data_IF_174398084955
#
_entry.id   IF_174398084955
#
_cell.length_a   1.000
_cell.length_b   1.000
_cell.length_c   1.000
_cell.angle_alpha   90.00
_cell.angle_beta   90.00
_cell.angle_gamma   90.00
#
_symmetry.space_group_name_H-M   'P 1'
#
loop_
_entity.id
_entity.type
_entity.pdbx_description
1 polymer ?
#
# COMPACT_ATOMS: atom_id res chain seq x y z
N UNK A 1 -26.31 55.14 26.83
CA UNK A 1 -26.09 54.18 25.84
C UNK A 1 -26.32 52.94 26.44
N UNK A 2 -27.45 52.27 26.24
CA UNK A 2 -27.75 51.08 27.50
C UNK A 2 -27.06 50.31 26.56
N UNK A 3 -26.07 49.22 27.59
CA UNK A 3 -24.82 47.88 27.40
C UNK A 3 -26.42 46.72 27.13
N UNK A 4 -26.22 45.84 26.18
CA UNK A 4 -27.37 45.00 26.28
C UNK A 4 -27.06 43.90 27.13
N UNK A 5 -27.97 43.61 28.14
CA UNK A 5 -27.61 42.68 29.10
C UNK A 5 -27.21 41.37 28.87
N UNK A 6 -27.67 41.21 27.29
CA UNK A 6 -27.63 39.55 26.74
C UNK A 6 -26.03 39.74 26.10
N UNK A 7 -25.21 40.72 25.40
CA UNK A 7 -24.27 41.01 25.01
C UNK A 7 -23.15 39.70 25.59
N UNK A 8 -22.88 38.91 24.77
CA UNK A 8 -21.84 37.89 24.94
C UNK A 8 -20.22 38.76 25.95
N UNK A 9 -19.68 38.55 27.16
CA UNK A 9 -18.85 39.90 27.50
C UNK A 9 -17.60 38.95 26.83
N UNK A 10 -17.06 39.56 25.91
CA UNK A 10 -15.57 39.09 25.81
C UNK A 10 -14.44 39.88 26.33
N UNK A 11 -14.01 38.85 27.29
CA UNK A 11 -12.82 39.04 28.13
C UNK A 11 -11.39 39.08 27.39
N UNK A 12 -10.58 39.44 27.24
CA UNK A 12 -8.91 38.98 27.07
C UNK A 12 -8.04 38.60 27.91
N UNK A 13 -8.02 37.11 27.50
CA UNK A 13 -7.35 36.07 28.68
C UNK A 13 -6.41 36.44 28.49
N UNK A 14 -5.19 36.16 29.53
CA UNK A 14 -3.53 35.54 29.33
C UNK A 14 -3.69 34.89 27.94
N UNK A 15 -2.19 35.36 27.20
CA UNK A 15 -1.65 34.78 26.42
C UNK A 15 -1.63 33.25 26.43
N UNK A 16 -2.11 32.46 25.53
CA UNK A 16 -1.80 31.02 26.14
C UNK A 16 -0.30 30.40 25.70
N UNK A 17 0.90 31.09 25.43
CA UNK A 17 2.07 31.08 26.10
C UNK A 17 2.74 32.10 27.24
N UNK A 18 1.74 32.38 27.91
CA UNK A 18 2.19 32.53 29.28
C UNK A 18 1.36 31.66 30.44
N UNK A 19 0.61 31.27 30.13
CA UNK A 19 -0.59 30.14 30.86
C UNK A 19 0.06 28.78 30.55
N UNK A 20 0.13 28.51 29.08
CA UNK A 20 0.38 27.11 29.02
C UNK A 20 2.09 26.76 28.83
N UNK A 21 2.78 25.68 29.36
CA UNK A 21 3.86 24.76 28.84
C UNK A 21 4.74 25.52 28.15
N UNK A 22 6.08 24.87 27.83
CA UNK A 22 6.71 25.37 26.88
C UNK A 22 6.66 24.37 25.65
N UNK A 23 5.54 23.39 26.06
CA UNK A 23 4.94 22.69 24.86
C UNK A 23 4.18 22.71 23.98
N UNK A 24 3.60 22.23 23.01
CA UNK A 24 2.10 22.26 22.32
C UNK A 24 1.30 22.05 23.43
N UNK A 25 0.06 22.72 22.20
CA UNK A 25 -1.57 22.50 23.27
C UNK A 25 -1.96 21.25 23.30
N UNK A 26 -1.68 20.31 22.10
CA UNK A 26 -2.33 18.93 22.10
C UNK A 26 -1.03 18.44 21.91
N UNK A 27 -0.60 17.13 22.73
CA UNK A 27 0.23 16.40 22.39
C UNK A 27 -0.51 15.12 21.82
N UNK A 28 -0.06 14.31 20.68
CA UNK A 28 -0.30 13.25 20.28
C UNK A 28 0.80 12.49 20.25
N UNK A 29 0.13 10.85 20.75
CA UNK A 29 0.95 9.70 21.43
C UNK A 29 1.40 9.05 19.52
N UNK A 30 2.70 8.82 19.31
CA UNK A 30 2.57 7.77 18.47
C UNK A 30 2.11 6.43 18.72
N UNK A 31 1.93 6.26 17.17
CA UNK A 31 0.98 4.54 17.39
C UNK A 31 2.08 3.78 16.62
N UNK A 32 1.90 2.45 17.00
CA UNK A 32 2.87 1.84 16.40
C UNK A 32 3.06 1.23 15.40
N UNK A 33 4.39 0.84 14.67
CA UNK A 33 4.25 0.66 13.11
C UNK A 33 4.09 2.55 12.12
N UNK A 34 3.86 3.41 13.27
CA UNK A 34 3.87 4.79 12.53
C UNK A 34 4.89 5.28 12.38
N UNK A 35 4.23 5.52 10.81
CA UNK A 35 5.08 6.90 9.89
C UNK A 35 5.76 8.17 10.26
N UNK A 36 6.49 8.51 10.46
CA UNK A 36 7.09 10.28 10.94
C UNK A 36 5.98 11.06 10.80
N UNK A 37 6.09 10.85 9.27
CA UNK A 37 4.99 11.82 8.55
C UNK A 37 3.65 12.13 9.32
N UNK A 38 3.09 10.80 9.46
CA UNK A 38 1.77 10.67 9.81
C UNK A 38 1.22 10.95 11.29
N UNK A 39 2.66 11.15 12.00
CA UNK A 39 2.39 11.37 13.21
C UNK A 39 2.53 12.84 13.57
N UNK A 40 3.42 13.39 12.57
CA UNK A 40 3.41 14.79 12.47
C UNK A 40 2.01 15.50 11.81
N UNK A 41 1.51 14.88 10.87
CA UNK A 41 0.34 15.23 10.21
C UNK A 41 -1.05 15.21 11.64
N UNK A 42 -1.11 13.99 12.23
CA UNK A 42 -2.17 14.02 12.96
C UNK A 42 -1.43 14.99 14.45
N UNK A 43 -0.17 15.87 15.04
CA UNK A 43 -0.13 16.38 15.58
C UNK A 43 -0.62 18.04 15.04
N UNK A 44 0.04 17.98 13.51
CA UNK A 44 -0.52 19.47 13.01
C UNK A 44 -2.22 19.68 13.04
N UNK A 45 -2.90 18.44 12.89
CA UNK A 45 -4.40 18.67 12.35
C UNK A 45 -4.82 18.97 14.30
N UNK A 46 -4.47 17.96 15.54
CA UNK A 46 -4.81 17.99 16.58
C UNK A 46 -4.43 19.51 16.93
N UNK A 47 -3.17 20.31 16.89
CA UNK A 47 -3.10 21.35 17.28
C UNK A 47 -3.42 23.20 16.21
N UNK A 48 -4.55 22.08 15.67
CA UNK A 48 -5.11 23.45 14.51
C UNK A 48 -4.50 23.57 13.40
N UNK A 49 -3.54 23.18 12.60
CA UNK A 49 -2.75 23.57 12.03
C UNK A 49 -2.47 22.47 10.49
N UNK A 50 -2.65 23.31 9.47
CA UNK A 50 -3.02 22.29 8.56
C UNK A 50 -1.64 21.52 8.11
N UNK A 51 -1.45 20.56 7.60
CA UNK A 51 -0.16 20.24 6.98
C UNK A 51 0.62 20.52 6.68
N UNK A 52 0.16 21.04 5.24
CA UNK A 52 1.04 21.97 4.60
C UNK A 52 1.92 23.51 5.26
N UNK A 53 0.92 23.74 5.90
CA UNK A 53 1.74 24.90 6.99
C UNK A 53 2.31 24.63 8.30
N UNK A 54 2.65 23.25 8.69
CA UNK A 54 3.13 22.65 9.62
C UNK A 54 4.85 22.75 9.34
N UNK A 55 5.10 22.51 8.04
CA UNK A 55 6.32 22.79 7.13
C UNK A 55 6.87 24.13 8.56
N UNK A 56 6.00 25.11 8.42
CA UNK A 56 6.55 26.01 8.84
C UNK A 56 6.72 26.47 9.87
N UNK A 57 6.24 25.86 10.80
CA UNK A 57 6.36 25.64 12.59
C UNK A 57 7.70 24.95 12.98
N UNK A 58 8.21 24.27 11.66
CA UNK A 58 9.28 23.35 11.92
C UNK A 58 10.52 23.97 10.99
N UNK A 59 10.59 25.55 10.74
CA UNK A 59 11.29 26.13 10.28
C UNK A 59 11.74 26.04 8.49
N UNK A 60 10.58 24.77 8.12
CA UNK A 60 10.81 24.28 6.69
C UNK A 60 9.86 24.56 5.75
N UNK A 61 10.55 24.43 4.28
CA UNK A 61 9.60 25.37 3.31
C UNK A 61 8.58 23.97 3.28
N UNK A 62 7.41 24.36 2.22
CA UNK A 62 6.47 23.61 2.09
C UNK A 62 6.65 23.08 0.70
N UNK A 63 6.49 21.89 0.90
CA UNK A 63 7.22 20.64 -0.37
C UNK A 63 6.76 19.69 0.26
N UNK A 64 7.63 18.34 -0.39
CA UNK A 64 7.64 17.04 0.38
C UNK A 64 8.62 17.11 1.64
N UNK A 65 8.16 18.01 2.36
CA UNK A 65 8.91 18.35 3.42
C UNK A 65 8.59 17.05 4.21
N UNK A 66 7.65 16.58 4.84
CA UNK A 66 7.06 15.28 5.70
C UNK A 66 7.58 14.23 5.61
N UNK A 67 7.61 13.88 3.81
CA UNK A 67 8.15 12.59 3.45
C UNK A 67 9.80 12.59 3.33
N UNK A 68 10.35 13.70 3.23
CA UNK A 68 11.88 14.07 3.50
C UNK A 68 12.56 13.81 5.11
N UNK A 69 11.45 14.08 6.12
CA UNK A 69 11.56 13.84 7.28
C UNK A 69 11.56 12.46 7.50
N UNK A 70 10.53 11.65 7.23
CA UNK A 70 11.14 10.01 6.76
C UNK A 70 12.01 9.11 6.48
N UNK A 71 12.93 9.82 5.69
CA UNK A 71 13.90 9.51 5.50
C UNK A 71 15.29 9.95 5.86
N UNK A 72 15.22 10.73 6.46
CA UNK A 72 16.14 11.37 7.50
C UNK A 72 15.48 12.52 7.92
N UNK A 73 15.69 12.30 9.98
CA UNK A 73 15.19 13.39 10.89
C UNK A 73 16.75 14.34 10.77
N UNK A 74 16.45 15.34 10.59
CA UNK A 74 17.37 16.06 11.30
C UNK A 74 17.64 16.32 12.51
N UNK A 75 18.77 16.51 13.08
CA UNK A 75 18.61 16.52 15.00
C UNK A 75 18.22 18.00 15.76
N UNK A 76 18.47 18.87 15.11
CA UNK A 76 17.74 20.04 14.98
C UNK A 76 16.11 19.90 15.59
N UNK A 77 15.51 19.70 14.24
CA UNK A 77 14.41 18.94 14.27
C UNK A 77 13.45 18.23 15.12
N UNK A 78 14.62 16.54 15.30
CA UNK A 78 14.15 15.92 16.34
C UNK A 78 14.26 16.67 17.71
N UNK A 79 15.11 17.57 18.28
CA UNK A 79 15.05 18.22 19.62
C UNK A 79 14.04 19.25 19.46
N UNK A 80 13.73 19.79 18.58
CA UNK A 80 12.56 20.91 18.51
C UNK A 80 11.09 20.16 18.58
N UNK A 81 10.80 19.05 18.02
CA UNK A 81 9.78 17.90 18.85
C UNK A 81 9.95 17.59 19.85
N UNK A 82 11.01 16.89 20.47
CA UNK A 82 11.56 16.60 21.44
C UNK A 82 10.60 17.70 22.66
N UNK A 83 11.39 18.65 22.75
CA UNK A 83 10.90 19.91 23.63
C UNK A 83 9.66 19.96 23.12
N UNK A 84 8.66 20.61 22.34
CA UNK A 84 7.43 20.77 22.37
C UNK A 84 6.64 19.39 22.48
N UNK A 85 6.79 18.18 22.72
CA UNK A 85 5.67 17.00 22.47
C UNK A 85 6.41 16.14 24.00
N UNK A 86 7.25 16.07 24.22
CA UNK A 86 8.01 15.31 25.04
C UNK A 86 8.22 13.67 24.68
N UNK A 87 8.06 13.56 23.16
CA UNK A 87 7.97 12.32 22.40
C UNK A 87 9.61 12.05 22.20
N UNK A 88 10.14 10.80 23.23
CA UNK A 88 11.68 10.72 23.02
C UNK A 88 12.31 10.78 21.41
N UNK A 89 13.42 10.90 21.61
CA UNK A 89 14.58 11.14 20.21
C UNK A 89 14.47 9.24 19.67
N UNK A 90 14.51 8.88 20.41
CA UNK A 90 14.40 6.55 20.24
C UNK A 90 12.84 6.72 19.48
N UNK A 91 11.62 7.26 20.23
CA UNK A 91 10.45 7.02 19.62
C UNK A 91 10.38 7.82 18.46
N UNK A 92 10.91 8.71 17.98
CA UNK A 92 10.98 9.90 17.04
C UNK A 92 11.89 8.44 15.79
N UNK A 93 12.59 8.23 16.14
CA UNK A 93 13.82 7.09 15.27
C UNK A 93 13.07 6.20 15.05
N UNK A 94 12.62 6.07 16.10
CA UNK A 94 11.73 4.38 15.45
C UNK A 94 10.73 4.76 14.26
N UNK A 95 9.90 5.89 14.33
CA UNK A 95 8.89 6.58 13.07
C UNK A 95 10.11 6.45 11.73
N UNK A 96 10.84 6.67 11.57
CA UNK A 96 11.98 6.62 10.36
C UNK A 96 11.96 5.59 9.74
N UNK A 97 12.30 5.74 8.80
CA UNK A 97 12.72 4.96 7.69
C UNK A 97 14.48 4.41 7.30
N UNK A 98 14.69 4.99 7.80
CA UNK A 98 16.59 5.17 7.73
C UNK A 98 16.99 4.01 8.05
N UNK A 99 16.47 3.55 9.22
CA UNK A 99 17.20 2.24 10.33
C UNK A 99 16.23 0.82 10.13
N UNK A 100 15.27 0.88 9.54
CA UNK A 100 14.04 -0.42 9.52
C UNK A 100 14.16 -0.96 8.83
N UNK A 101 13.96 -0.55 7.18
CA UNK A 101 13.66 -0.64 6.16
C UNK A 101 15.08 -0.69 4.65
N UNK A 102 14.67 -1.92 3.85
CA UNK A 102 15.84 -1.70 2.83
C UNK A 102 15.65 -0.63 2.06
N UNK A 103 16.45 0.52 2.07
CA UNK A 103 16.60 1.79 1.29
C UNK A 103 16.17 1.48 -0.03
N UNK A 104 16.62 0.57 -0.64
CA UNK A 104 16.53 0.57 -2.46
C UNK A 104 15.02 -0.08 -2.36
N UNK A 105 14.55 -0.81 -1.71
CA UNK A 105 13.33 -1.11 -1.85
C UNK A 105 11.65 0.05 -1.54
N UNK A 106 12.79 0.89 -1.36
CA UNK A 106 11.56 2.05 -0.75
C UNK A 106 10.92 3.24 -1.83
N UNK A 107 9.44 3.21 -2.35
CA UNK A 107 8.94 3.62 -3.14
C UNK A 107 9.20 4.93 -3.61
N UNK A 108 9.70 5.52 -4.45
CA UNK A 108 10.48 6.71 -4.75
C UNK A 108 9.47 8.15 -4.13
N UNK A 109 10.65 9.18 -3.48
CA UNK A 109 9.28 10.27 -3.03
C UNK A 109 9.50 10.92 -4.57
N UNK A 110 8.62 10.75 -5.29
CA UNK A 110 8.21 11.35 -6.73
C UNK A 110 6.84 12.43 -6.72
N UNK A 111 6.43 13.39 -7.46
CA UNK A 111 5.25 13.87 -7.71
C UNK A 111 5.18 13.97 -9.21
N UNK A 112 5.32 12.67 -9.87
CA UNK A 112 5.22 13.23 -11.25
C UNK A 112 3.80 12.98 -11.40
N UNK A 113 3.20 13.64 -12.26
CA UNK A 113 1.38 13.46 -12.56
C UNK A 113 1.04 12.34 -13.36
N UNK A 114 2.21 11.44 -13.79
CA UNK A 114 1.48 10.18 -14.58
C UNK A 114 1.09 9.14 -13.67
N UNK A 115 0.25 8.62 -14.33
CA UNK A 115 -0.69 7.63 -13.68
C UNK A 115 -0.92 6.14 -13.39
N UNK A 116 0.60 5.52 -14.55
CA UNK A 116 1.30 4.52 -14.41
C UNK A 116 2.86 4.14 -13.88
N UNK A 117 3.30 5.21 -13.16
CA UNK A 117 4.43 5.63 -12.44
C UNK A 117 3.87 5.44 -10.79
N UNK A 118 4.85 4.92 -10.17
CA UNK A 118 5.45 5.06 -8.69
C UNK A 118 4.38 6.03 -8.04
N UNK A 119 3.47 6.05 -6.96
CA UNK A 119 3.88 7.35 -5.86
C UNK A 119 4.51 7.08 -4.77
N UNK A 120 4.67 8.00 -3.93
CA UNK A 120 5.60 7.60 -2.52
C UNK A 120 4.72 6.92 -1.37
N UNK A 121 3.46 7.17 -1.76
CA UNK A 121 2.18 6.38 -0.02
C UNK A 121 1.53 5.72 -0.97
N UNK A 122 1.46 5.05 0.21
CA UNK A 122 -0.02 3.58 -0.27
C UNK A 122 -0.79 3.72 1.62
N UNK A 123 -1.94 2.92 1.05
CA UNK A 123 -2.91 2.67 2.04
C UNK A 123 -3.96 1.63 2.20
N UNK A 124 -3.95 0.92 3.10
CA UNK A 124 -5.53 0.06 3.50
C UNK A 124 -6.43 1.19 4.29
N UNK A 125 -7.79 0.75 2.90
CA UNK A 125 -9.15 1.66 3.08
C UNK A 125 -9.38 1.24 4.77
N UNK A 126 -9.31 -0.28 4.97
CA UNK A 126 -9.85 -0.97 6.21
C UNK A 126 -9.13 -0.80 7.12
N UNK A 127 -7.74 -0.53 7.26
CA UNK A 127 -6.84 0.11 8.69
C UNK A 127 -7.60 1.21 8.76
N UNK A 128 -7.55 2.10 7.63
CA UNK A 128 -7.79 3.31 7.86
C UNK A 128 -9.19 3.79 8.79
N UNK A 129 -10.62 2.81 8.59
CA UNK A 129 -11.76 2.59 9.20
C UNK A 129 -11.61 1.77 10.44
N UNK A 130 -10.72 1.21 10.88
CA UNK A 130 -10.53 0.66 11.98
C UNK A 130 -9.63 1.27 12.95
N UNK A 131 -8.71 1.89 13.16
CA UNK A 131 -7.84 2.64 13.38
C UNK A 131 -8.42 3.88 14.23
N UNK A 132 -8.72 3.68 16.02
CA UNK A 132 -9.23 4.55 16.45
C UNK A 132 -9.05 6.41 15.74
N UNK A 133 -7.74 5.90 15.44
CA UNK A 133 -7.14 7.47 15.15
C UNK A 133 -6.18 7.08 13.80
N UNK A 134 -7.01 7.29 12.51
CA UNK A 134 -6.06 6.96 11.00
C UNK A 134 -5.03 7.32 10.54
N UNK A 135 -4.01 6.48 10.63
CA UNK A 135 -2.73 6.37 10.52
C UNK A 135 -1.85 5.64 9.50
N UNK A 136 -1.16 6.51 9.03
CA UNK A 136 0.01 5.89 7.60
C UNK A 136 1.09 4.64 7.86
N UNK A 137 1.14 3.55 8.09
CA UNK A 137 2.28 2.41 8.52
C UNK A 137 3.28 2.91 7.79
N UNK A 138 4.77 2.64 8.20
CA UNK A 138 6.22 2.32 7.42
C UNK A 138 6.53 1.45 6.67
N UNK A 139 5.83 0.71 6.58
CA UNK A 139 5.50 -0.45 5.64
C UNK A 139 4.59 -0.21 4.48
N UNK A 140 3.99 0.31 4.02
CA UNK A 140 3.49 1.02 3.23
C UNK A 140 4.30 1.63 2.35
N UNK A 141 5.69 2.12 2.13
CA UNK A 141 6.54 2.59 1.64
C UNK A 141 7.44 1.03 0.86
N UNK A 142 7.20 0.48 1.09
CA UNK A 142 7.97 -0.44 0.73
C UNK A 142 7.34 -0.83 -0.80
N UNK A 143 8.32 -1.35 -1.80
CA UNK A 143 7.44 -1.52 -3.24
C UNK A 143 7.43 -2.60 -3.38
N UNK A 144 7.56 -3.95 -2.43
CA UNK A 144 7.25 -5.25 -2.38
C UNK A 144 5.96 -5.46 -1.57
N UNK A 145 6.06 -4.23 -0.78
CA UNK A 145 4.75 -4.51 -0.04
C UNK A 145 3.41 -3.79 -0.72
N UNK A 146 2.66 -4.95 -1.50
CA UNK A 146 1.53 -4.74 -2.30
C UNK A 146 0.18 -4.95 -1.68
N UNK A 147 -0.04 -5.93 -0.60
CA UNK A 147 -0.97 -6.49 0.33
C UNK A 147 -0.56 -5.36 1.78
N UNK A 148 -1.99 -5.68 2.61
CA UNK A 148 -1.93 -5.23 3.64
C UNK A 148 -1.92 -6.51 5.06
N UNK A 149 -1.06 -6.42 5.58
CA UNK A 149 -0.83 -7.87 6.38
C UNK A 149 -1.47 -8.07 7.33
N UNK A 150 -2.99 -6.86 7.96
CA UNK A 150 -4.04 -6.92 8.85
C UNK A 150 -4.89 -7.61 7.77
N UNK A 151 -5.60 -6.89 6.78
CA UNK A 151 -6.45 -7.34 5.98
C UNK A 151 -6.24 -7.83 4.60
N UNK A 152 -5.30 -8.49 3.97
CA UNK A 152 -4.95 -8.88 3.26
C UNK A 152 -5.52 -8.74 1.89
N UNK A 153 -6.09 -7.42 1.85
CA UNK A 153 -6.22 -6.53 0.51
C UNK A 153 -4.93 -5.92 -0.02
N UNK A 154 -5.25 -5.81 -1.76
CA UNK A 154 -4.21 -4.61 -2.15
C UNK A 154 -4.09 -3.18 -1.72
N UNK A 155 -3.08 -3.17 -1.29
CA UNK A 155 -2.73 -1.27 -1.29
C UNK A 155 -3.23 -0.56 -2.27
N UNK A 156 -4.04 0.56 -1.92
CA UNK A 156 -3.99 1.43 -3.14
C UNK A 156 -3.04 2.31 -2.75
N UNK A 157 -2.92 3.33 -4.08
CA UNK A 157 -2.21 4.47 -4.15
C UNK A 157 -2.30 5.70 -4.55
N UNK A 158 -3.62 5.74 -4.79
CA UNK A 158 -4.24 6.55 -5.38
C UNK A 158 -5.94 7.24 -4.98
N UNK A 159 -6.16 7.80 -5.21
CA UNK A 159 -7.80 8.40 -3.97
C UNK A 159 -9.07 7.86 -5.55
N UNK A 160 -9.80 6.86 -4.81
CA UNK A 160 -10.57 6.02 -5.61
C UNK A 160 -11.94 7.59 -6.74
N UNK A 161 -12.03 8.64 -5.80
CA UNK A 161 -12.75 9.69 -6.74
C UNK A 161 -12.35 10.63 -7.31
N UNK A 162 -10.65 10.53 -7.32
CA UNK A 162 -10.48 11.56 -8.18
C UNK A 162 -9.12 11.03 -8.59
N UNK A 163 -8.77 9.86 -8.57
CA UNK A 163 -7.22 8.95 -9.14
C UNK A 163 -6.24 9.92 -8.53
N UNK A 164 -5.97 10.93 -8.21
CA UNK A 164 -4.69 11.74 -7.62
C UNK A 164 -4.02 10.53 -6.80
N UNK A 165 -2.03 10.74 -6.82
CA UNK A 165 -1.57 10.17 -5.81
C UNK A 165 -2.13 10.87 -4.45
N UNK A 166 -1.78 9.97 -3.09
CA UNK A 166 -1.72 10.01 -1.85
C UNK A 166 -1.00 11.42 -1.74
N UNK A 167 -1.32 12.53 -1.42
CA UNK A 167 -0.38 13.28 -1.15
C UNK A 167 -1.00 14.55 0.19
N UNK A 168 -0.62 13.90 0.70
CA UNK A 168 -1.48 14.19 2.50
C UNK A 168 -0.35 15.30 2.95
N UNK A 169 1.07 15.29 2.60
CA UNK A 169 1.73 16.74 3.04
C UNK A 169 1.21 18.11 2.16
N UNK A 170 0.35 18.27 0.88
CA UNK A 170 -0.36 18.89 0.33
C UNK A 170 -1.96 19.55 0.79
N UNK A 171 -2.11 18.95 2.25
CA UNK A 171 -2.91 19.61 2.35
C UNK A 171 -3.02 20.77 3.24
N UNK A 172 -4.02 21.72 2.49
CA UNK A 172 -4.07 23.49 2.64
C UNK A 172 -5.18 23.73 3.57
N UNK A 173 -6.15 22.50 3.73
CA UNK A 173 -7.26 22.59 4.66
C UNK A 173 -6.88 22.37 5.93
N UNK A 174 -7.58 22.54 7.09
CA UNK A 174 -7.69 21.98 8.39
C UNK A 174 -8.49 20.66 8.26
N UNK A 175 -7.94 19.22 7.75
CA UNK A 175 -8.86 17.94 7.29
C UNK A 175 -7.91 17.11 7.81
N UNK A 176 -8.19 16.06 8.04
CA UNK A 176 -7.33 14.45 8.60
C UNK A 176 -7.22 14.18 6.92
N UNK A 177 -6.04 13.47 7.93
CA UNK A 177 -4.86 13.04 6.75
C UNK A 177 -5.46 12.01 6.15
N UNK A 178 -6.46 11.17 6.03
CA UNK A 178 -7.27 10.07 5.71
C UNK A 178 -7.80 10.69 4.38
N UNK A 179 -8.13 12.26 4.00
CA UNK A 179 -8.90 12.63 3.16
C UNK A 179 -8.06 13.45 2.19
N UNK A 180 -8.41 12.99 0.88
CA UNK A 180 -7.72 13.17 -0.34
C UNK A 180 -6.96 14.97 0.07
N UNK A 181 -6.14 15.31 -0.23
CA UNK A 181 -5.60 16.76 -0.46
C UNK A 181 -6.15 17.85 -1.46
N UNK A 182 -6.76 16.38 -2.41
CA UNK A 182 -6.94 17.21 -4.06
C UNK A 182 -8.20 17.84 -4.17
N UNK A 183 -9.14 16.41 -3.70
CA UNK A 183 -11.01 16.13 -3.70
C UNK A 183 -11.37 16.30 -2.94
N UNK A 184 -10.74 16.29 -1.42
CA UNK A 184 -11.52 15.67 -0.36
C UNK A 184 -12.36 14.71 0.14
N UNK A 185 -12.50 13.43 -0.71
CA UNK A 185 -12.67 12.43 -0.83
C UNK A 185 -12.03 11.56 0.32
N UNK A 186 -13.30 10.70 1.42
CA UNK A 186 -12.93 9.91 2.49
C UNK A 186 -12.06 8.63 1.89
N UNK A 187 -10.82 8.97 2.34
CA UNK A 187 -9.73 7.36 1.35
C UNK A 187 -10.17 5.61 2.52
N UNK A 188 -11.11 6.38 3.56
CA UNK A 188 -11.56 5.22 4.06
C UNK A 188 -12.87 4.78 3.36
N UNK A 189 -13.47 5.11 2.94
CA UNK A 189 -14.31 4.61 1.76
C UNK A 189 -14.15 4.15 0.61
N UNK A 190 -12.75 4.26 0.38
CA UNK A 190 -12.30 2.98 -1.23
C UNK A 190 -12.34 1.23 -0.85
N UNK A 191 -13.42 0.86 -2.40
CA UNK A 191 -13.30 -0.44 -2.05
C UNK A 191 -12.24 -1.11 -2.00
N UNK A 192 -12.82 -2.84 -1.16
CA UNK A 192 -11.41 -3.25 -0.85
C UNK A 192 -11.06 -4.03 -2.83
N UNK A 193 -9.92 -4.20 -2.56
CA UNK A 193 -9.53 -4.65 -4.03
C UNK A 193 -8.64 -6.14 -3.75
N UNK A 194 -9.51 -7.45 -3.90
CA UNK A 194 -8.49 -8.82 -3.57
C UNK A 194 -7.24 -8.79 -4.12
N UNK A 195 -6.27 -9.34 -3.99
CA UNK A 195 -5.06 -9.93 -4.46
C UNK A 195 -5.03 -11.50 -4.20
N UNK A 196 -4.28 -12.61 -5.13
CA UNK A 196 -4.00 -13.82 -5.44
C UNK A 196 -3.45 -14.34 -4.20
N UNK A 197 -3.77 -15.30 -3.06
CA UNK A 197 -3.33 -16.55 -2.40
C UNK A 197 -1.98 -15.99 -2.39
N UNK A 198 -1.07 -16.81 -3.59
CA UNK A 198 0.37 -16.91 -3.75
C UNK A 198 0.86 -15.12 -4.07
N UNK A 199 0.49 -14.33 -4.26
CA UNK A 199 0.35 -12.65 -4.26
C UNK A 199 0.56 -12.22 -2.68
N UNK A 200 -0.31 -12.92 -1.95
CA UNK A 200 -0.31 -12.40 -0.04
C UNK A 200 0.71 -13.35 0.43
N UNK A 201 0.78 -14.77 0.40
CA UNK A 201 1.91 -15.17 0.65
C UNK A 201 3.49 -14.37 0.39
N UNK A 202 3.69 -14.60 -0.77
CA UNK A 202 4.95 -13.65 -1.16
C UNK A 202 5.34 -12.33 -0.85
N UNK A 203 4.30 -11.24 -0.48
CA UNK A 203 4.23 -10.29 0.39
C UNK A 203 4.69 -10.71 1.71
N UNK A 204 4.31 -11.52 2.29
CA UNK A 204 4.12 -11.96 3.92
C UNK A 204 5.77 -12.55 3.83
N UNK A 205 6.35 -13.53 2.91
CA UNK A 205 7.34 -13.97 3.09
C UNK A 205 8.44 -12.92 3.24
N UNK A 206 8.48 -11.89 1.64
CA UNK A 206 8.92 -10.91 1.73
C UNK A 206 9.55 -9.86 3.06
N UNK A 207 7.98 -9.70 3.93
CA UNK A 207 8.08 -8.74 5.04
C UNK A 207 9.06 -9.44 6.04
N UNK A 208 8.73 -10.92 6.29
CA UNK A 208 9.78 -11.33 7.19
C UNK A 208 11.09 -11.41 7.06
N UNK A 209 11.21 -11.94 5.66
CA UNK A 209 12.98 -12.13 5.22
C UNK A 209 13.46 -10.26 5.54
N UNK A 210 12.39 -9.24 5.00
CA UNK A 210 13.50 -7.63 4.91
C UNK A 210 13.08 -6.82 6.59
N UNK A 211 13.32 -8.17 7.61
CA UNK A 211 13.37 -7.51 8.95
C UNK A 211 15.01 -8.34 9.36
N UNK A 212 15.77 -7.85 8.45
CA UNK A 212 16.94 -7.31 9.62
C UNK A 212 17.93 -6.47 8.68
N UNK A 213 18.99 -6.20 9.04
CA UNK A 213 20.21 -5.53 8.12
C UNK A 213 21.09 -6.66 7.40
N UNK A 214 20.86 -8.06 7.79
CA UNK A 214 21.36 -9.09 7.13
C UNK A 214 21.51 -9.24 5.73
N UNK A 215 20.18 -8.41 4.96
CA UNK A 215 19.42 -8.32 3.31
C UNK A 215 20.24 -7.22 2.91
N UNK A 216 20.80 -6.56 3.51
CA UNK A 216 21.99 -5.52 2.86
C UNK A 216 23.21 -6.06 2.62
N UNK A 217 23.96 -6.62 4.16
CA UNK A 217 24.93 -6.84 4.33
C UNK A 217 25.46 -8.58 3.56
N UNK A 218 24.37 -9.47 3.66
CA UNK A 218 24.66 -10.86 2.44
C UNK A 218 24.84 -10.63 1.60
N UNK A 219 25.74 -11.44 0.74
CA UNK A 219 25.97 -11.97 -0.61
C UNK A 219 24.39 -12.26 -1.31
N UNK A 220 23.91 -12.86 -0.46
CA UNK A 220 22.11 -13.60 -0.80
C UNK A 220 21.17 -12.86 -0.86
N UNK A 221 21.58 -11.89 0.45
CA UNK A 221 20.63 -10.50 0.10
C UNK A 221 20.56 -10.02 -0.79
N UNK A 222 21.63 -9.37 -1.23
CA UNK A 222 21.88 -8.19 -1.93
C UNK A 222 21.84 -8.82 -3.34
N UNK A 223 21.41 -10.37 -3.82
CA UNK A 223 21.26 -11.01 -5.20
C UNK A 223 19.76 -11.13 -4.81
N UNK A 224 18.89 -11.34 -3.36
CA UNK A 224 17.53 -11.17 -3.57
C UNK A 224 17.18 -9.90 -3.94
N UNK A 225 17.80 -8.84 -3.06
CA UNK A 225 17.44 -7.41 -3.48
C UNK A 225 17.18 -6.77 -5.08
N UNK A 226 18.37 -7.09 -5.74
CA UNK A 226 18.23 -7.12 -7.12
C UNK A 226 17.49 -7.67 -8.14
N UNK A 227 17.20 -8.76 -7.75
CA UNK A 227 16.20 -9.33 -8.01
C UNK A 227 14.21 -8.72 -8.16
N UNK A 228 14.30 -8.76 -6.84
CA UNK A 228 12.80 -8.15 -6.04
C UNK A 228 12.78 -6.90 -7.27
N UNK A 229 13.75 -5.67 -7.29
CA UNK A 229 14.12 -4.42 -8.01
C UNK A 229 13.99 -5.07 -9.53
N UNK A 230 14.24 -6.10 -10.38
CA UNK A 230 14.08 -6.53 -11.62
C UNK A 230 12.66 -7.47 -11.87
N UNK A 231 11.73 -7.33 -10.88
CA UNK A 231 10.71 -8.42 -11.18
C UNK A 231 9.87 -8.10 -11.93
N UNK A 232 9.62 -7.24 -12.24
CA UNK A 232 9.15 -6.90 -13.70
C UNK A 232 9.76 -7.61 -14.85
N UNK A 233 11.11 -7.53 -14.96
CA UNK A 233 11.98 -7.69 -16.42
C UNK A 233 11.92 -9.82 -15.97
N UNK A 234 11.82 -10.08 -14.68
CA UNK A 234 11.84 -11.60 -14.63
C UNK A 234 10.32 -12.15 -15.35
N UNK A 235 9.21 -11.19 -15.20
CA UNK A 235 8.07 -11.85 -15.18
C UNK A 235 7.60 -11.45 -16.34
N UNK A 236 8.41 -10.56 -17.40
CA UNK A 236 8.29 -9.86 -19.08
C UNK A 236 6.79 -8.88 -18.95
N UNK A 237 6.56 -8.28 -18.00
CA UNK A 237 6.12 -7.22 -17.53
C UNK A 237 6.55 -5.98 -17.60
N UNK A 238 6.67 -5.16 -17.93
CA UNK A 238 7.02 -3.81 -18.07
C UNK A 238 8.43 -3.49 -17.96
N UNK A 239 9.27 -4.64 -18.63
CA UNK A 239 10.58 -5.19 -18.71
C UNK A 239 11.77 -4.18 -18.67
N UNK A 240 11.14 -3.04 -19.26
CA UNK A 240 11.94 -1.27 -19.10
C UNK A 240 12.09 -0.60 -17.88
N UNK A 241 11.24 -1.18 -16.92
CA UNK A 241 11.01 -0.75 -15.55
C UNK A 241 11.49 -1.13 -14.53
N UNK A 242 11.83 -0.74 -13.34
CA UNK A 242 12.27 -1.12 -11.83
C UNK A 242 10.90 -1.12 -11.13
N UNK A 243 11.08 -2.27 -10.25
CA UNK A 243 9.56 -2.52 -9.21
C UNK A 243 9.05 -1.29 -8.20
N UNK A 244 9.93 -0.24 -8.08
CA UNK A 244 9.84 0.78 -7.29
C UNK A 244 8.84 2.20 -7.85
N UNK A 245 9.48 1.86 -9.52
CA UNK A 245 8.86 3.24 -10.50
C UNK A 245 7.63 2.90 -10.65
N UNK A 246 6.75 1.64 -10.58
CA UNK A 246 5.17 0.89 -10.90
C UNK A 246 4.51 1.64 -10.08
N UNK A 247 3.22 1.74 -10.39
CA UNK A 247 2.20 2.04 -9.49
C UNK A 247 1.68 0.56 -8.69
N UNK A 248 0.98 0.55 -7.49
CA UNK A 248 0.81 -0.55 -6.84
C UNK A 248 -0.05 -1.41 -7.33
N UNK A 249 -0.45 -1.20 -8.43
CA UNK A 249 -1.85 -2.11 -9.51
C UNK A 249 -0.50 -2.66 -10.15
N UNK A 250 0.33 -2.11 -11.02
CA UNK A 250 1.28 -3.20 -11.61
C UNK A 250 2.38 -3.42 -11.26
N UNK A 251 2.57 -3.34 -9.93
CA UNK A 251 3.65 -3.79 -8.59
C UNK A 251 2.37 -5.38 -8.65
N UNK A 252 1.50 -5.17 -8.37
CA UNK A 252 0.47 -6.32 -7.97
C UNK A 252 0.72 -7.27 -9.15
N UNK A 253 0.66 -6.84 -10.41
CA UNK A 253 0.24 -7.73 -11.50
C UNK A 253 1.34 -8.41 -11.68
N UNK A 254 2.57 -7.82 -11.29
CA UNK A 254 4.19 -8.26 -11.39
C UNK A 254 4.21 -9.37 -10.53
N UNK A 255 3.48 -9.42 -9.37
CA UNK A 255 3.85 -10.10 -8.26
C UNK A 255 3.01 -11.45 -8.32
N UNK A 256 1.74 -11.65 -8.68
CA UNK A 256 1.22 -12.42 -9.18
C UNK A 256 1.48 -13.34 -10.53
N UNK A 257 1.72 -12.36 -11.68
CA UNK A 257 2.40 -12.98 -12.35
C UNK A 257 3.86 -14.33 -12.07
N UNK A 258 4.75 -13.41 -11.29
CA UNK A 258 5.57 -14.35 -10.33
C UNK A 258 5.35 -15.35 -9.55
N UNK A 259 4.55 -15.21 -8.95
CA UNK A 259 3.78 -16.65 -7.86
C UNK A 259 3.54 -17.27 -8.51
N UNK A 260 2.78 -17.15 -9.86
CA UNK A 260 2.08 -18.15 -10.95
C UNK A 260 3.47 -18.92 -11.38
N UNK A 261 4.68 -18.52 -11.17
CA UNK A 261 5.77 -19.17 -11.77
C UNK A 261 6.43 -19.92 -10.84
N UNK A 262 6.60 -18.89 -10.28
CA UNK A 262 7.33 -19.91 -8.53
C UNK A 262 6.23 -21.04 -8.07
N UNK A 263 5.21 -21.68 -7.87
CA UNK A 263 4.33 -22.11 -8.17
C UNK A 263 4.90 -23.46 -9.03
N UNK A 264 4.79 -23.12 -10.31
CA UNK A 264 5.23 -24.09 -11.15
C UNK A 264 6.99 -24.54 -11.42
N UNK A 265 7.35 -23.87 -10.90
CA UNK A 265 9.17 -24.13 -10.11
C UNK A 265 9.23 -24.66 -8.58
N UNK A 266 8.44 -24.94 -7.74
CA UNK A 266 8.40 -25.57 -6.50
C UNK A 266 7.79 -26.84 -6.06
N UNK A 267 6.96 -27.24 -7.56
CA UNK A 267 6.20 -28.38 -8.20
C UNK A 267 7.01 -29.58 -8.56
N UNK A 268 8.56 -28.69 -9.03
CA UNK A 268 9.54 -29.45 -9.38
C UNK A 268 10.30 -30.56 -8.21
N UNK A 269 10.26 -29.26 -6.91
CA UNK A 269 10.68 -29.99 -6.08
C UNK A 269 9.72 -31.11 -4.88
N UNK A 270 9.92 -32.38 -5.48
CA UNK A 270 8.88 -33.40 -4.81
C UNK A 270 8.71 -32.67 -3.10
N UNK A 271 9.21 -32.27 -2.59
CA UNK A 271 8.51 -31.69 -1.23
C UNK A 271 8.19 -30.71 -0.81
N UNK A 272 7.78 -30.21 -1.63
CA UNK A 272 7.02 -28.98 -1.32
C UNK A 272 5.12 -28.80 -1.99
N UNK A 273 4.63 -29.50 -1.23
CA UNK A 273 3.21 -28.88 -2.10
C UNK A 273 2.44 -27.86 -1.53
N UNK A 274 2.29 -26.44 -2.85
CA UNK A 274 2.17 -25.28 -3.01
C UNK A 274 0.67 -25.29 -2.57
N UNK A 275 -0.21 -25.70 -2.07
CA UNK A 275 -1.77 -25.73 -2.43
C UNK A 275 -2.21 -24.49 -1.72
N UNK A 276 -3.72 -23.98 -1.77
CA UNK A 276 -3.91 -22.76 -1.03
C UNK A 276 -3.94 -22.69 0.50
N UNK A 277 -4.32 -24.22 0.67
CA UNK A 277 -3.69 -24.12 2.36
C UNK A 277 -2.19 -24.66 2.52
N UNK A 278 -1.31 -24.39 1.47
CA UNK A 278 -0.06 -24.31 1.70
C UNK A 278 0.88 -23.25 1.71
N UNK A 279 -0.14 -22.27 1.31
CA UNK A 279 0.48 -20.78 1.45
C UNK A 279 0.28 -20.45 2.82
N UNK A 280 -0.44 -20.97 3.63
CA UNK A 280 -0.69 -20.36 5.44
C UNK A 280 0.24 -20.96 6.23
N UNK A 281 1.39 -21.99 5.63
CA UNK A 281 1.56 -23.33 6.87
C UNK A 281 3.24 -23.19 6.93
N UNK A 282 3.80 -22.13 6.01
CA UNK A 282 5.24 -22.24 6.11
C UNK A 282 5.72 -21.28 7.63
N UNK A 283 6.44 -22.42 8.57
CA UNK A 283 6.76 -22.08 10.26
C UNK A 283 7.46 -20.57 9.51
N UNK A 284 7.13 -19.59 10.34
CA UNK A 284 7.98 -18.24 10.87
C UNK A 284 9.42 -18.56 11.81
N UNK A 285 10.06 -19.82 11.43
CA UNK A 285 11.26 -20.51 12.37
C UNK A 285 12.56 -20.42 11.75
N UNK A 286 12.20 -20.44 10.06
CA UNK A 286 13.30 -20.87 8.93
C UNK A 286 13.32 -19.92 7.96
N UNK A 287 13.54 -18.20 8.23
CA UNK A 287 13.44 -17.28 7.50
C UNK A 287 14.57 -17.64 6.49
N UNK A 288 15.85 -17.84 7.16
CA UNK A 288 16.87 -18.39 6.02
C UNK A 288 16.72 -19.56 4.72
N UNK A 289 16.42 -20.33 5.27
CA UNK A 289 15.54 -21.85 4.63
C UNK A 289 14.58 -21.06 3.33
N UNK A 290 13.68 -19.74 3.58
CA UNK A 290 12.86 -19.03 2.64
C UNK A 290 13.42 -18.31 2.08
N UNK A 291 14.09 -17.68 2.55
CA UNK A 291 15.48 -16.79 1.65
C UNK A 291 15.82 -17.73 0.61
N UNK A 292 16.63 -18.82 0.88
CA UNK A 292 17.21 -19.56 -0.04
C UNK A 292 16.30 -20.02 -0.46
N UNK A 293 14.99 -20.62 -0.79
CA UNK A 293 14.38 -21.38 -1.80
C UNK A 293 13.87 -20.17 -2.28
N UNK A 294 13.37 -18.74 -2.30
CA UNK A 294 13.11 -17.55 -2.55
C UNK A 294 14.47 -17.28 -3.85
N UNK A 295 15.56 -17.14 -2.88
CA UNK A 295 16.78 -16.87 -3.70
C UNK A 295 16.56 -17.53 -4.93
N UNK A 296 16.78 -19.49 -4.51
CA UNK A 296 16.98 -20.03 -5.95
C UNK A 296 16.36 -20.63 -6.86
N UNK A 297 14.69 -19.90 -6.23
CA UNK A 297 13.41 -20.02 -7.47
C UNK A 297 14.05 -18.63 -8.37
N UNK A 298 13.87 -17.60 -7.86
CA UNK A 298 14.50 -16.28 -8.30
C UNK A 298 15.86 -16.15 -9.52
N UNK A 299 16.45 -17.28 -8.84
CA UNK A 299 17.91 -17.78 -10.00
C UNK A 299 17.83 -18.53 -10.64
N UNK A 300 17.13 -19.74 -10.75
CA UNK A 300 16.87 -20.35 -11.98
C UNK A 300 16.28 -19.49 -13.40
N UNK A 301 17.41 -19.82 -14.18
CA UNK A 301 17.42 -19.25 -15.40
C UNK A 301 16.13 -19.38 -15.96
N UNK A 302 15.26 -17.95 -16.46
CA UNK A 302 14.07 -17.81 -17.06
C UNK A 302 14.37 -17.99 -18.18
N UNK A 303 14.93 -19.18 -18.72
CA UNK A 303 15.70 -19.57 -19.95
C UNK A 303 14.98 -20.62 -20.82
N UNK A 304 13.69 -20.98 -20.49
CA UNK A 304 13.20 -21.34 -21.64
C UNK A 304 12.23 -19.95 -21.95
N UNK A 305 12.02 -19.77 -23.28
CA UNK A 305 11.10 -18.83 -23.63
C UNK A 305 9.77 -19.76 -23.58
N UNK A 306 8.63 -18.83 -22.61
CA UNK A 306 7.42 -18.93 -22.77
C UNK A 306 7.06 -19.41 -24.58
N UNK A 307 6.64 -20.94 -24.75
CA UNK A 307 6.39 -20.55 -25.45
C UNK A 307 4.87 -20.03 -25.95
N UNK A 308 4.81 -19.29 -26.93
CA UNK A 308 3.46 -18.91 -27.27
C UNK A 308 2.23 -19.71 -27.42
N UNK A 309 1.85 -20.23 -26.56
CA UNK A 309 1.00 -21.89 -26.52
C UNK A 309 0.22 -21.86 -25.61
N UNK A 310 -0.40 -20.56 -25.02
CA UNK A 310 -1.28 -21.04 -23.67
C UNK A 310 -2.43 -19.82 -24.29
N UNK A 311 -2.88 -20.81 -25.49
CA UNK A 311 -4.22 -20.37 -25.20
C UNK A 311 -4.76 -21.17 -24.36
N UNK A 312 -5.45 -20.13 -23.41
CA UNK A 312 -6.33 -20.79 -22.42
C UNK A 312 -7.31 -22.02 -22.95
N UNK A 313 -7.16 -23.01 -22.18
CA UNK A 313 -8.61 -23.92 -22.29
C UNK A 313 -9.20 -22.88 -22.38
N UNK A 314 -10.31 -22.53 -23.26
CA UNK A 314 -11.43 -22.63 -22.71
C UNK A 314 -12.22 -23.44 -22.23
N UNK A 315 -11.86 -23.59 -20.78
CA UNK A 315 -13.74 -24.57 -20.31
C UNK A 315 -14.34 -23.94 -20.23
N UNK A 316 -15.39 -24.33 -21.29
CA UNK A 316 -16.33 -24.16 -21.58
C UNK A 316 -17.44 -24.10 -20.74
N UNK A 317 -17.70 -23.02 -20.12
CA UNK A 317 -18.85 -23.06 -18.53
C UNK A 317 -20.13 -23.88 -18.52
N UNK A 318 -19.86 -24.88 -19.94
CA UNK A 318 -20.85 -25.49 -20.02
C UNK A 318 -20.41 -26.95 -19.60
N UNK A 319 -19.17 -27.19 -19.01
CA UNK A 319 -19.09 -28.91 -18.33
C UNK A 319 -19.23 -28.03 -16.89
N UNK A 320 -18.82 -27.28 -16.42
CA UNK A 320 -18.67 -26.79 -14.83
C UNK A 320 -20.68 -26.87 -14.09
N UNK A 321 -21.60 -26.47 -15.46
CA UNK A 321 -22.94 -26.62 -15.31
C UNK A 321 -23.26 -27.99 -14.87
N UNK A 322 -22.77 -28.68 -16.05
CA UNK A 322 -23.55 -30.13 -15.97
C UNK A 322 -22.79 -30.75 -14.66
N UNK A 323 -21.69 -30.98 -13.98
CA UNK A 323 -21.12 -31.30 -12.72
C UNK A 323 -21.99 -30.75 -11.46
N UNK A 324 -22.72 -29.77 -11.83
CA UNK A 324 -23.41 -29.07 -10.62
C UNK A 324 -24.78 -29.38 -10.44
N UNK A 325 -25.20 -29.77 -11.61
CA UNK A 325 -26.70 -30.34 -11.70
C UNK A 325 -26.64 -31.79 -11.30
N UNK A 326 -25.73 -32.75 -11.43
CA UNK A 326 -25.24 -34.58 -11.05
C UNK A 326 -25.46 -34.48 -9.55
N UNK A 327 -25.02 -33.15 -8.89
CA UNK A 327 -24.81 -33.68 -7.49
C UNK A 327 -25.64 -33.00 -6.65
N UNK A 328 -27.19 -32.46 -6.59
CA UNK A 328 -28.13 -32.24 -6.09
C UNK A 328 -29.30 -32.92 -6.32
N UNK A 329 -29.77 -33.73 -5.55
CA UNK A 329 -31.12 -34.57 -5.66
C UNK A 329 -32.23 -33.75 -4.65
N UNK A 330 -33.04 -33.09 -5.80
CA UNK A 330 -34.16 -32.11 -5.83
C UNK A 330 -34.51 -30.82 -5.68
N UNK A 331 -34.78 -30.16 -6.86
CA UNK A 331 -35.62 -28.67 -7.19
C UNK A 331 -35.81 -29.19 -8.44
N UNK A 332 -37.36 -29.23 -8.65
CA UNK A 332 -38.15 -29.30 -9.59
C UNK A 332 -38.41 -27.90 -9.93
N UNK A 333 -37.94 -27.07 -11.31
CA UNK A 333 -38.54 -25.90 -11.80
C UNK A 333 -38.40 -26.41 -13.60
N UNK A 334 -39.79 -26.72 -13.63
CA UNK A 334 -39.83 -26.70 -14.95
C UNK A 334 -39.61 -24.84 -15.80
N UNK A 335 -39.04 -24.79 -16.98
CA UNK A 335 -39.30 -23.59 -17.95
C UNK A 335 -38.48 -23.67 -19.13
N UNK A 336 -39.02 -24.61 -20.01
CA UNK A 336 -38.97 -24.19 -21.50
C UNK A 336 -38.31 -22.82 -21.89
N UNK A 337 -37.04 -23.28 -23.08
CA UNK A 337 -36.88 -22.18 -24.04
C UNK A 337 -35.68 -22.66 -24.77
N UNK A 338 -36.34 -23.05 -26.46
CA UNK A 338 -35.92 -23.75 -27.27
C UNK A 338 -33.98 -22.62 -27.58
N UNK A 339 -33.62 -23.64 -28.19
CA UNK A 339 -32.34 -23.06 -29.15
C UNK A 339 -32.94 -23.38 -30.69
N UNK A 340 -33.36 -22.58 -31.25
CA UNK A 340 -32.54 -22.27 -33.00
C UNK A 340 -31.12 -20.92 -32.82
N UNK A 341 -30.23 -21.22 -33.44
CA UNK A 341 -29.89 -22.12 -34.84
C UNK A 341 -29.64 -20.76 -35.58
N UNK A 342 -27.84 -21.20 -35.22
CA UNK A 342 -27.29 -19.92 -36.60
C UNK A 342 -26.92 -18.79 -36.63
N UNK A 343 -26.07 -18.26 -36.07
CA UNK A 343 -25.21 -16.98 -36.53
C UNK A 343 -24.16 -16.12 -36.39
N UNK A 344 -23.04 -16.32 -37.59
CA UNK A 344 -21.66 -15.98 -37.80
C UNK A 344 -21.03 -14.53 -37.06
N UNK A 345 -20.17 -14.76 -36.69
CA UNK A 345 -19.18 -13.65 -35.85
C UNK A 345 -18.74 -12.53 -36.68
N UNK A 346 -19.61 -11.34 -36.79
CA UNK A 346 -18.58 -10.53 -37.55
C UNK A 346 -20.29 -9.31 -37.67
N UNK A 347 -20.43 -8.17 -36.45
CA UNK A 347 -21.44 -7.20 -36.98
C UNK A 347 -21.84 -7.04 -35.40
N UNK A 348 -21.43 -5.71 -34.92
CA UNK A 348 -21.96 -4.67 -34.28
C UNK A 348 -20.92 -3.79 -33.72
N UNK A 349 -19.40 -3.26 -34.55
CA UNK A 349 -19.31 -2.30 -33.84
C UNK A 349 -20.01 -0.62 -34.49
N UNK A 350 -21.15 -0.38 -33.63
CA UNK A 350 -21.35 1.06 -34.25
C UNK A 350 -22.49 1.42 -33.67
N UNK A 351 -22.74 2.57 -33.10
CA UNK A 351 -24.05 3.32 -32.74
C UNK A 351 -24.35 2.37 -30.99
N UNK A 352 -24.30 3.31 -30.07
CA UNK A 352 -24.91 4.88 -29.69
C UNK A 352 -23.98 5.44 -28.88
N UNK A 353 -23.62 6.50 -28.90
CA UNK A 353 -23.83 7.85 -28.28
C UNK A 353 -24.78 8.52 -28.10
N UNK A 354 -25.67 8.59 -27.48
CA UNK A 354 -26.96 9.92 -27.16
C UNK A 354 -27.84 9.16 -26.46
N UNK A 355 -27.78 8.98 -25.73
CA UNK A 355 -29.19 9.57 -24.59
C UNK A 355 -29.11 9.57 -23.03
N UNK A 356 -29.64 10.48 -22.30
CA UNK A 356 -29.42 11.06 -21.13
C UNK A 356 -28.60 10.70 -20.04
#
# INVERSE_FOLDING_TARGET
>A
MAIDPLAPAISIRERYGDVASDRWPVIVEPQQDEMLLSWLHRLAYANGVAPRAFARVLGLTPGMWSASLDLRLPGDIARQLCANTGVSPDQLAAMTLSHALPKQLLLPLRNSGRRDRSTWLQFCSQCLTEDSQPYFRRRWRLATRVSCTKHGCRLRDRCPCCRSRIAVFNGRRLVPQHRCAYCGCDLRRASIITIGPGAKWFDRCIDDICRPEELTSSPTGRALMRRLLNMPGLVCLYSASILTSLSTAARTRCVEKLTYHLSDWLMDDEDISFSERGYSYLPSSNSSRIVELLTAALTRKIGRPIAANHRQPAATDTELLKAYVQTSPGLSIHHHMRFNGSGSFRDVVKQEAILR
#
